data_IF_456391755296
#
_entry.id   IF_456391755296
#
_cell.length_a   1.000
_cell.length_b   1.000
_cell.length_c   1.000
_cell.angle_alpha   90.00
_cell.angle_beta   90.00
_cell.angle_gamma   90.00
#
_symmetry.space_group_name_H-M   'P 1'
#
loop_
_entity.id
_entity.type
_entity.pdbx_description
1 polymer ?
#
# COMPACT_ATOMS: atom_id res chain seq x y z
N UNK A 1 22.19 37.68 24.25
CA UNK A 1 21.95 36.55 23.67
C UNK A 1 23.08 36.43 22.06
N UNK A 2 23.48 35.58 22.13
CA UNK A 2 23.94 36.19 20.35
C UNK A 2 23.16 35.78 19.03
N UNK A 3 22.65 37.20 18.32
CA UNK A 3 21.96 37.00 16.92
C UNK A 3 22.01 35.62 16.51
N UNK A 4 23.02 35.21 16.09
CA UNK A 4 23.34 33.74 15.51
C UNK A 4 22.82 32.99 16.22
N UNK A 5 22.81 32.47 17.23
CA UNK A 5 22.34 31.74 18.46
C UNK A 5 20.79 31.66 18.35
N UNK A 6 20.19 32.75 18.43
CA UNK A 6 18.73 32.82 18.09
C UNK A 6 18.37 32.42 16.62
N UNK A 7 18.85 32.70 15.68
CA UNK A 7 18.70 32.19 14.42
C UNK A 7 19.35 30.41 14.64
N UNK A 8 20.27 30.09 15.07
CA UNK A 8 20.52 28.49 14.73
C UNK A 8 19.37 28.03 15.52
N UNK A 9 18.58 27.91 16.86
CA UNK A 9 17.38 27.64 17.16
C UNK A 9 16.16 27.76 16.49
N UNK A 10 16.11 28.80 15.81
CA UNK A 10 15.13 28.83 15.14
C UNK A 10 14.49 28.05 13.54
N UNK A 11 16.00 28.29 13.28
CA UNK A 11 16.35 27.82 12.20
C UNK A 11 15.69 25.87 12.32
N UNK A 12 17.01 25.43 13.53
CA UNK A 12 16.30 24.26 14.29
C UNK A 12 14.79 23.30 14.70
N UNK A 13 14.24 24.76 15.17
CA UNK A 13 12.58 24.70 15.70
C UNK A 13 11.92 24.51 14.00
N UNK A 14 12.15 25.18 13.15
CA UNK A 14 11.35 25.16 12.13
C UNK A 14 11.29 24.20 10.78
N UNK A 15 12.78 23.37 11.11
CA UNK A 15 13.13 22.24 10.69
C UNK A 15 12.67 20.88 11.02
N UNK A 16 12.34 20.72 12.39
CA UNK A 16 11.57 19.87 13.22
C UNK A 16 10.51 20.13 13.22
N UNK A 17 9.59 20.86 13.41
CA UNK A 17 8.02 21.41 12.82
C UNK A 17 7.72 21.23 11.29
N UNK A 18 8.63 21.44 10.07
CA UNK A 18 8.52 20.69 8.84
C UNK A 18 8.50 19.34 8.75
N UNK A 19 9.49 18.58 9.47
CA UNK A 19 10.00 17.28 9.73
C UNK A 19 8.43 16.78 9.85
N UNK A 20 7.81 17.20 11.39
CA UNK A 20 6.75 16.46 12.18
C UNK A 20 5.29 17.08 11.08
N UNK A 21 5.64 17.79 10.57
CA UNK A 21 4.64 18.29 9.82
C UNK A 21 4.16 17.20 7.93
N UNK A 22 5.79 17.12 7.81
CA UNK A 22 5.46 16.07 6.63
C UNK A 22 5.18 14.49 6.37
N UNK A 23 5.91 14.11 8.17
CA UNK A 23 5.22 12.72 8.67
C UNK A 23 3.52 12.83 8.58
N UNK A 24 3.20 13.72 9.16
CA UNK A 24 1.60 13.67 9.53
C UNK A 24 0.75 13.96 8.20
N UNK A 25 1.31 14.54 7.41
CA UNK A 25 0.96 14.51 5.77
C UNK A 25 1.01 12.95 4.91
N UNK A 26 2.15 12.22 5.15
CA UNK A 26 2.39 11.21 4.39
C UNK A 26 1.36 10.08 5.42
N UNK A 27 0.94 10.13 6.64
CA UNK A 27 0.17 9.37 7.00
C UNK A 27 -1.10 9.64 6.74
N UNK A 28 -1.33 10.83 6.42
CA UNK A 28 -2.85 11.42 5.91
C UNK A 28 -2.87 10.70 4.37
N UNK A 29 -1.89 10.78 3.45
CA UNK A 29 -1.74 10.13 2.48
C UNK A 29 -1.56 8.68 2.27
N UNK A 30 -1.62 7.78 3.38
CA UNK A 30 -1.20 6.31 3.57
C UNK A 30 -3.14 5.75 4.47
N UNK A 31 -3.82 6.71 4.52
CA UNK A 31 -4.85 6.74 4.86
C UNK A 31 -5.75 6.74 3.86
N UNK A 32 -5.58 6.96 2.51
CA UNK A 32 -6.45 6.52 1.06
C UNK A 32 -7.34 5.25 0.90
N UNK A 33 -6.74 4.04 1.64
CA UNK A 33 -7.65 3.41 2.27
C UNK A 33 -6.73 2.04 1.89
N UNK A 34 -7.09 0.64 2.14
CA UNK A 34 -6.58 -0.56 2.06
C UNK A 34 -6.33 -0.93 0.83
N UNK A 35 -5.49 -1.37 0.83
CA UNK A 35 -5.02 -2.07 -0.86
C UNK A 35 -5.63 -3.18 -0.73
N UNK A 36 -6.96 -3.40 -1.74
CA UNK A 36 -8.14 -4.64 -1.78
C UNK A 36 -6.86 -5.48 -2.63
N UNK A 37 -6.56 -6.53 -2.24
CA UNK A 37 -5.71 -7.45 -3.14
C UNK A 37 -7.03 -7.58 -4.05
N UNK A 38 -5.97 -7.52 -5.24
CA UNK A 38 -5.98 -7.80 -6.72
C UNK A 38 -7.73 -9.15 -6.48
N UNK A 39 -8.41 -9.08 -7.22
CA UNK A 39 -9.28 -9.80 -7.86
C UNK A 39 -8.84 -11.29 -8.18
N UNK A 40 -9.13 -12.09 -7.38
CA UNK A 40 -8.29 -13.69 -7.66
C UNK A 40 -9.21 -13.86 -8.58
N UNK A 41 -8.53 -13.61 -10.17
CA UNK A 41 -9.82 -14.31 -11.28
C UNK A 41 -9.68 -15.19 -11.36
N UNK A 42 -11.14 -15.78 -10.90
CA UNK A 42 -11.97 -17.16 -11.26
C UNK A 42 -11.87 -17.86 -12.17
N UNK A 43 -11.35 -17.18 -13.32
CA UNK A 43 -10.62 -17.74 -14.55
C UNK A 43 -9.97 -19.14 -14.22
N UNK A 44 -9.37 -19.42 -13.46
CA UNK A 44 -8.28 -20.40 -12.71
C UNK A 44 -9.25 -21.33 -12.82
N UNK A 45 -10.31 -21.22 -11.67
CA UNK A 45 -10.98 -22.41 -10.99
C UNK A 45 -12.23 -22.98 -12.32
N UNK A 46 -12.60 -22.18 -13.26
CA UNK A 46 -13.57 -22.70 -14.24
C UNK A 46 -12.52 -23.84 -15.47
N UNK A 47 -11.25 -23.69 -15.41
CA UNK A 47 -10.44 -24.23 -16.35
C UNK A 47 -10.09 -25.77 -15.65
N UNK A 48 -10.35 -26.42 -14.14
CA UNK A 48 -10.17 -27.20 -13.47
C UNK A 48 -11.31 -28.14 -13.57
N UNK A 49 -12.45 -27.44 -13.26
CA UNK A 49 -13.65 -28.05 -13.40
C UNK A 49 -14.05 -28.61 -14.98
N UNK A 50 -13.59 -28.21 -16.09
CA UNK A 50 -13.71 -28.29 -17.39
C UNK A 50 -13.06 -29.00 -17.32
N UNK A 51 -11.40 -29.25 -16.92
CA UNK A 51 -10.60 -30.50 -17.50
C UNK A 51 -11.51 -31.96 -16.63
N UNK A 52 -11.36 -31.65 -15.33
CA UNK A 52 -11.84 -33.05 -14.79
C UNK A 52 -13.05 -33.53 -15.31
N UNK A 53 -14.06 -32.88 -15.59
CA UNK A 53 -15.36 -33.47 -16.83
C UNK A 53 -14.79 -34.36 -17.79
N UNK A 54 -14.60 -33.60 -18.42
CA UNK A 54 -13.14 -33.99 -20.07
C UNK A 54 -12.80 -35.40 -19.63
N UNK A 55 -12.12 -35.82 -18.50
CA UNK A 55 -11.51 -36.83 -18.42
C UNK A 55 -12.22 -37.88 -17.68
N UNK A 56 -13.52 -37.45 -16.95
CA UNK A 56 -14.52 -38.43 -16.67
C UNK A 56 -15.10 -38.86 -17.57
N UNK A 57 -15.45 -38.17 -18.73
CA UNK A 57 -16.28 -38.48 -19.86
C UNK A 57 -15.52 -39.51 -20.93
N UNK A 58 -14.46 -39.44 -20.84
CA UNK A 58 -13.22 -40.22 -21.37
C UNK A 58 -13.04 -41.50 -20.62
N UNK A 59 -13.05 -41.66 -19.42
CA UNK A 59 -12.81 -43.00 -18.85
C UNK A 59 -13.83 -43.61 -19.03
N UNK A 60 -15.22 -43.39 -19.51
CA UNK A 60 -16.39 -44.13 -19.26
C UNK A 60 -16.81 -44.60 -21.06
N UNK A 61 -15.66 -44.06 -21.75
CA UNK A 61 -16.35 -44.96 -23.52
C UNK A 61 -15.30 -45.67 -23.25
#
# INVERSE_FOLDING_TARGET
MNRSKIVAIMTGAISIILAIAYLILVQLLDLRGEMKPAPISQTQQSVIASTNGQRLAEALR
#
